data_IF_926691884581
#
_entry.id   IF_926691884581
#
_cell.length_a   1.000
_cell.length_b   1.000
_cell.length_c   1.000
_cell.angle_alpha   90.00
_cell.angle_beta   90.00
_cell.angle_gamma   90.00
#
_symmetry.space_group_name_H-M   'P 1'
#
loop_
_entity.id
_entity.type
_entity.pdbx_description
1 polymer ?
#
# COMPACT_ATOMS: atom_id res chain seq x y z
N UNK A 1 -20.34 20.53 -22.90
CA UNK A 1 -19.40 19.43 -23.96
C UNK A 1 -18.05 19.92 -23.39
N UNK A 2 -17.21 20.23 -22.71
CA UNK A 2 -15.96 20.67 -22.97
C UNK A 2 -14.82 19.39 -21.92
N UNK A 3 -15.63 18.53 -21.22
CA UNK A 3 -14.59 17.38 -20.60
C UNK A 3 -14.51 16.21 -21.04
N UNK A 4 -14.64 16.02 -22.40
CA UNK A 4 -15.04 14.78 -22.64
C UNK A 4 -13.83 15.16 -23.61
N UNK A 5 -13.63 16.24 -24.83
CA UNK A 5 -12.23 16.82 -25.42
C UNK A 5 -11.19 16.62 -24.32
N UNK A 6 -10.77 17.05 -23.37
CA UNK A 6 -9.85 17.40 -22.29
C UNK A 6 -9.33 15.67 -22.16
N UNK A 7 -10.54 15.08 -21.97
CA UNK A 7 -10.45 13.60 -21.83
C UNK A 7 -9.33 12.54 -23.03
N UNK A 8 -9.92 13.09 -24.31
CA UNK A 8 -9.46 12.29 -25.40
C UNK A 8 -7.89 13.05 -25.92
N UNK A 9 -7.45 13.86 -25.78
CA UNK A 9 -6.48 14.48 -25.84
C UNK A 9 -5.48 14.43 -25.04
N UNK A 10 -5.30 13.93 -23.59
CA UNK A 10 -5.05 13.69 -22.49
C UNK A 10 -4.50 12.68 -22.51
N UNK A 11 -5.07 11.55 -23.44
CA UNK A 11 -5.19 9.96 -23.54
C UNK A 11 -3.84 10.18 -25.30
N UNK A 12 -3.30 10.88 -25.82
CA UNK A 12 -2.69 11.33 -26.91
C UNK A 12 -1.37 11.28 -26.77
N UNK A 13 -0.71 12.41 -25.51
CA UNK A 13 0.78 12.45 -25.46
C UNK A 13 1.22 11.79 -24.58
N UNK A 14 0.50 11.07 -23.49
CA UNK A 14 1.17 9.34 -22.86
C UNK A 14 1.29 8.72 -23.98
N UNK A 15 0.76 8.16 -25.19
CA UNK A 15 1.05 7.49 -26.50
C UNK A 15 2.22 7.42 -26.73
N UNK A 16 2.99 8.79 -26.76
CA UNK A 16 4.09 9.07 -27.41
C UNK A 16 5.45 8.92 -26.68
N UNK A 17 5.07 8.55 -25.30
CA UNK A 17 6.46 8.41 -24.18
C UNK A 17 6.84 6.86 -24.76
N UNK A 18 8.16 6.64 -24.55
CA UNK A 18 8.52 5.14 -25.23
C UNK A 18 7.91 3.96 -23.23
N UNK A 19 7.43 3.37 -23.70
CA UNK A 19 7.01 2.46 -22.68
C UNK A 19 8.16 2.15 -21.55
N UNK A 20 9.56 1.70 -21.79
CA UNK A 20 10.57 1.17 -21.37
C UNK A 20 10.94 2.21 -20.48
N UNK A 21 10.82 3.72 -20.70
CA UNK A 21 11.06 5.20 -19.97
C UNK A 21 9.94 5.00 -18.79
N UNK A 22 8.78 5.07 -19.27
CA UNK A 22 7.66 4.87 -18.49
C UNK A 22 8.07 4.04 -17.34
N UNK A 23 8.29 2.07 -17.79
CA UNK A 23 8.47 1.71 -16.52
C UNK A 23 9.74 1.91 -16.09
N UNK A 24 11.08 1.95 -16.40
CA UNK A 24 11.74 2.29 -15.69
C UNK A 24 11.39 4.06 -14.67
N UNK A 25 10.90 4.95 -14.99
CA UNK A 25 10.45 5.93 -14.10
C UNK A 25 9.52 5.34 -12.67
N UNK A 26 8.61 4.54 -13.42
CA UNK A 26 8.20 3.78 -12.18
C UNK A 26 8.23 2.57 -11.20
N UNK A 27 9.52 2.35 -11.95
CA UNK A 27 9.93 1.02 -11.44
C UNK A 27 10.15 0.79 -9.84
N UNK A 28 10.75 2.41 -9.23
CA UNK A 28 11.44 2.30 -8.21
C UNK A 28 9.51 2.74 -6.91
N UNK A 29 8.80 3.10 -6.95
CA UNK A 29 7.45 3.47 -6.55
C UNK A 29 6.74 1.94 -5.96
N UNK A 30 6.70 1.65 -7.64
CA UNK A 30 5.90 0.16 -7.76
C UNK A 30 6.43 -1.22 -7.23
N UNK A 31 8.16 -1.08 -7.18
CA UNK A 31 8.60 -2.40 -6.30
C UNK A 31 8.48 -2.13 -4.65
N UNK A 32 8.46 -0.61 -4.05
CA UNK A 32 8.41 -0.25 -2.99
C UNK A 32 6.88 -0.69 -2.57
N UNK A 33 6.18 0.00 -3.42
CA UNK A 33 4.84 -0.53 -2.81
C UNK A 33 4.65 -1.89 -2.45
N UNK A 34 5.16 -2.59 -3.34
CA UNK A 34 4.94 -3.86 -3.30
C UNK A 34 5.35 -4.84 -2.09
N UNK A 35 6.81 -4.29 -1.48
CA UNK A 35 7.50 -5.06 -0.70
C UNK A 35 6.46 -4.61 0.51
N UNK A 36 6.46 -3.04 0.87
CA UNK A 36 5.34 -2.13 1.91
C UNK A 36 4.54 -2.93 1.91
N UNK A 37 3.71 -3.02 0.98
CA UNK A 37 2.46 -3.68 1.23
C UNK A 37 2.17 -5.39 1.39
N UNK A 38 3.24 -6.09 1.37
CA UNK A 38 3.63 -7.49 1.80
C UNK A 38 4.05 -7.81 3.09
N UNK A 39 5.20 -6.49 3.04
CA UNK A 39 5.38 -6.77 5.16
C UNK A 39 4.07 -6.13 5.89
N UNK A 40 3.47 -5.45 5.22
CA UNK A 40 1.59 -4.92 6.04
C UNK A 40 0.52 -5.86 6.05
N UNK A 41 0.73 -7.08 4.81
CA UNK A 41 0.00 -8.12 4.78
C UNK A 41 0.02 -8.77 5.94
N UNK A 42 1.52 -9.26 6.17
CA UNK A 42 1.87 -10.54 6.62
C UNK A 42 1.38 -10.00 8.16
N UNK A 43 2.26 -8.85 8.25
CA UNK A 43 1.84 -8.83 10.16
C UNK A 43 0.25 -8.27 10.29
N UNK A 44 -0.66 -8.08 8.81
CA UNK A 44 -2.41 -7.75 9.54
C UNK A 44 -2.56 -9.37 9.89
N UNK A 45 -1.61 -10.45 8.98
CA UNK A 45 -2.65 -12.19 9.43
C UNK A 45 -1.69 -12.26 10.84
N UNK A 46 -0.98 -11.57 11.34
CA UNK A 46 -0.35 -12.38 12.97
C UNK A 46 -1.74 -11.45 13.99
N UNK A 47 -2.07 -10.06 13.23
CA UNK A 47 -2.55 -9.36 14.11
C UNK A 47 -4.34 -9.45 14.35
N UNK A 48 -4.54 -9.97 13.18
CA UNK A 48 -6.07 -10.27 12.62
C UNK A 48 -6.25 -11.83 12.17
N UNK A 49 -5.99 -12.98 12.42
CA UNK A 49 -6.25 -14.07 11.40
C UNK A 49 -7.74 -14.21 10.99
N UNK A 50 -8.69 -13.72 12.12
CA UNK A 50 -9.81 -14.15 11.61
C UNK A 50 -10.51 -13.00 10.25
N UNK A 51 -9.82 -12.25 9.53
CA UNK A 51 -9.99 -11.38 8.48
C UNK A 51 -8.59 -12.08 7.90
N UNK A 52 -8.38 -13.15 7.56
CA UNK A 52 -7.35 -13.55 6.79
C UNK A 52 -7.98 -14.13 5.22
N UNK A 53 -9.09 -14.09 4.50
CA UNK A 53 -9.48 -13.94 3.75
C UNK A 53 -9.61 -12.84 2.68
N UNK A 54 -10.21 -11.62 4.19
CA UNK A 54 -10.22 -10.15 3.71
C UNK A 54 -9.07 -9.52 3.12
N UNK A 55 -7.94 -9.56 3.91
CA UNK A 55 -6.74 -9.66 3.83
C UNK A 55 -6.07 -9.72 2.70
N UNK A 56 -5.83 -11.07 2.33
CA UNK A 56 -5.69 -11.94 1.08
C UNK A 56 -6.00 -11.46 0.24
N UNK A 57 -7.40 -11.13 0.01
CA UNK A 57 -8.00 -10.58 -1.26
C UNK A 57 -7.57 -9.31 -1.36
N UNK A 58 -7.38 -8.50 -0.45
CA UNK A 58 -6.95 -7.00 -0.71
C UNK A 58 -5.35 -7.22 -1.42
N UNK A 59 -4.90 -7.64 -0.75
CA UNK A 59 -3.39 -7.54 -1.31
C UNK A 59 -3.14 -8.50 -3.06
N UNK A 60 -3.71 -9.40 -2.96
CA UNK A 60 -3.80 -10.43 -4.15
C UNK A 60 -4.15 -9.03 -5.60
N UNK A 61 -5.61 -8.44 -4.75
CA UNK A 61 -6.10 -7.75 -5.61
C UNK A 61 -5.17 -6.56 -6.02
N UNK A 62 -4.50 -6.00 -4.79
CA UNK A 62 -3.19 -4.96 -5.04
C UNK A 62 -2.22 -5.37 -6.01
N UNK A 63 -1.56 -6.28 -6.00
CA UNK A 63 -0.85 -7.22 -6.48
C UNK A 63 -1.45 -7.22 -8.16
N UNK A 64 -2.14 -7.91 -8.70
CA UNK A 64 -2.42 -8.45 -9.59
C UNK A 64 -2.70 -6.82 -10.37
N UNK A 65 -3.00 -5.63 -10.29
CA UNK A 65 -2.93 -4.81 -10.54
C UNK A 65 -1.65 -4.02 -11.29
N UNK A 66 -0.72 -4.16 -9.71
CA UNK A 66 0.79 -3.92 -10.41
C UNK A 66 1.21 -4.41 -11.46
N UNK A 67 0.52 -5.73 -11.30
CA UNK A 67 1.07 -6.99 -12.60
C UNK A 67 0.62 -6.62 -13.70
N UNK A 68 -0.55 -5.90 -14.13
CA UNK A 68 -1.18 -5.32 -15.01
C UNK A 68 -0.60 -4.84 -15.94
N UNK A 69 -0.20 -3.72 -14.50
CA UNK A 69 0.30 -2.26 -15.02
C UNK A 69 2.06 -2.76 -16.15
N UNK A 70 2.25 -3.41 -15.31
CA UNK A 70 3.82 -3.50 -16.16
C UNK A 70 3.48 -4.95 -17.09
N UNK A 71 2.56 -5.44 -17.25
CA UNK A 71 1.94 -5.95 -18.65
C UNK A 71 1.84 -5.39 -19.71
N UNK A 72 0.78 -3.81 -19.19
CA UNK A 72 0.19 -3.29 -20.10
C UNK A 72 1.49 -2.33 -20.70
N UNK A 73 2.54 -1.96 -20.23
CA UNK A 73 3.58 -1.36 -20.26
C UNK A 73 4.12 -2.44 -21.66
N UNK A 74 4.24 -3.46 -21.05
CA UNK A 74 5.50 -4.43 -22.18
C UNK A 74 4.76 -4.82 -23.26
N UNK A 75 3.27 -5.18 -23.27
CA UNK A 75 2.36 -5.25 -24.40
C UNK A 75 2.29 -3.65 -25.46
N UNK A 76 1.90 -2.46 -25.23
CA UNK A 76 2.12 -1.42 -25.33
C UNK A 76 3.60 -1.44 -26.25
N UNK A 77 4.61 -1.67 -25.59
CA UNK A 77 6.00 -1.52 -26.42
C UNK A 77 5.85 -2.36 -27.20
N UNK A 78 5.55 -3.66 -27.36
CA UNK A 78 5.62 -4.59 -28.72
C UNK A 78 4.68 -4.44 -29.71
N UNK A 79 3.32 -3.90 -29.17
CA UNK A 79 2.64 -3.69 -30.18
C UNK A 79 2.26 -2.20 -30.80
N UNK A 80 3.48 -1.25 -30.23
CA UNK A 80 3.32 0.14 -30.76
C UNK A 80 2.17 0.63 -30.37
N UNK A 81 1.23 0.13 -29.30
CA UNK A 81 0.24 0.33 -29.72
C UNK A 81 -0.21 1.74 -28.13
N UNK A 82 -0.93 2.68 -28.14
CA UNK A 82 -1.28 3.67 -26.76
C UNK A 82 -1.21 3.08 -25.61
N UNK A 83 -0.52 3.85 -24.66
CA UNK A 83 -0.11 3.25 -23.42
C UNK A 83 -1.65 3.47 -22.28
N UNK A 84 -2.75 4.03 -23.10
CA UNK A 84 -3.91 3.97 -22.34
C UNK A 84 -4.21 3.12 -21.11
N UNK A 85 -4.35 1.91 -21.14
CA UNK A 85 -4.23 0.72 -20.29
C UNK A 85 -3.49 1.05 -18.79
N UNK A 86 -2.14 1.55 -19.24
CA UNK A 86 -1.64 1.71 -18.42
C UNK A 86 -1.62 2.56 -17.10
N UNK A 87 -2.14 4.07 -17.60
CA UNK A 87 -2.19 5.21 -16.50
C UNK A 87 -3.49 4.22 -15.76
N UNK A 88 -4.77 3.91 -16.84
CA UNK A 88 -5.85 3.06 -15.84
C UNK A 88 -5.59 2.23 -14.81
N UNK A 89 -4.41 1.25 -14.93
CA UNK A 89 -3.62 0.61 -14.13
C UNK A 89 -3.65 1.33 -13.07
N UNK A 90 -2.62 3.04 -12.91
CA UNK A 90 -1.93 3.09 -12.10
C UNK A 90 -3.14 3.38 -11.35
N UNK A 91 -4.01 4.11 -11.82
CA UNK A 91 -5.16 4.44 -10.99
C UNK A 91 -6.12 3.68 -10.03
N UNK A 92 -6.16 2.68 -10.79
CA UNK A 92 -6.73 1.80 -9.84
C UNK A 92 -5.59 0.94 -8.53
N UNK A 93 -4.11 0.84 -8.84
CA UNK A 93 -3.26 0.47 -7.77
C UNK A 93 -3.45 1.08 -6.85
N UNK A 94 -3.85 2.81 -7.21
CA UNK A 94 -3.71 4.23 -6.07
C UNK A 94 -5.04 3.74 -5.04
N UNK A 95 -6.15 3.76 -5.72
CA UNK A 95 -7.48 3.13 -5.13
C UNK A 95 -7.26 2.19 -4.26
N UNK A 96 -6.87 0.87 -4.89
CA UNK A 96 -6.93 -0.61 -3.91
C UNK A 96 -5.49 -0.06 -3.36
N UNK A 97 -4.94 0.39 -3.45
CA UNK A 97 -3.49 0.90 -2.00
C UNK A 97 -4.28 1.14 -0.78
N UNK A 98 -4.81 2.49 -1.20
CA UNK A 98 -5.56 2.87 0.22
C UNK A 98 -6.72 2.54 0.85
N UNK A 99 -7.28 1.40 -0.10
CA UNK A 99 -8.37 -0.12 0.12
C UNK A 99 -7.60 -0.78 1.28
N UNK A 100 -6.32 -1.16 1.33
CA UNK A 100 -5.59 -1.96 1.71
C UNK A 100 -4.99 -0.99 2.92
N UNK A 101 -4.84 0.41 2.82
CA UNK A 101 -4.07 1.00 4.27
C UNK A 101 -5.56 1.35 4.96
N UNK A 102 -6.60 1.56 4.62
CA UNK A 102 -7.97 1.25 5.72
C UNK A 102 -7.90 0.42 6.35
N UNK A 103 -7.65 -0.85 6.05
CA UNK A 103 -7.49 -2.48 6.34
C UNK A 103 -6.57 -2.41 7.04
N UNK A 104 -5.78 -1.72 7.04
CA UNK A 104 -4.39 -2.24 7.70
C UNK A 104 -4.85 -1.09 9.10
N UNK A 105 -5.02 0.07 8.68
CA UNK A 105 -5.84 0.98 10.08
C UNK A 105 -6.91 0.26 10.85
N UNK A 106 -7.99 -0.54 10.54
CA UNK A 106 -8.64 -0.99 10.90
C UNK A 106 -7.98 -2.66 11.99
N UNK A 107 -7.47 -2.89 11.51
CA UNK A 107 -6.39 -3.87 11.94
C UNK A 107 -5.65 -3.40 12.91
N UNK A 108 -4.56 -2.27 12.98
CA UNK A 108 -4.10 -1.76 14.06
C UNK A 108 -4.96 -0.77 15.19
N UNK A 109 -5.73 -0.66 15.06
CA UNK A 109 -7.04 -0.17 15.91
C UNK A 109 -8.16 -1.64 16.92
N UNK A 110 -8.20 -2.28 15.98
CA UNK A 110 -9.03 -3.55 16.25
C UNK A 110 -8.08 -5.02 16.35
N UNK A 111 -7.14 -5.30 17.01
CA UNK A 111 -6.86 -6.69 16.55
C UNK A 111 -7.42 -7.72 17.04
N UNK A 112 -7.28 -8.99 17.14
CA UNK A 112 -8.03 -9.97 17.45
C UNK A 112 -7.76 -10.02 19.40
N UNK A 113 -9.52 -10.40 19.55
CA UNK A 113 -9.51 -9.97 21.33
C UNK A 113 -8.52 -10.45 22.00
N UNK A 114 -7.71 -11.80 21.72
CA UNK A 114 -6.58 -12.42 22.48
C UNK A 114 -5.46 -11.55 22.22
N UNK A 115 -5.06 -10.55 21.07
CA UNK A 115 -3.97 -9.90 21.42
C UNK A 115 -4.25 -8.60 22.28
N UNK A 116 -5.52 -8.19 21.82
CA UNK A 116 -6.19 -6.87 22.96
C UNK A 116 -6.04 -6.95 24.24
N UNK A 117 -6.17 -8.54 25.18
CA UNK A 117 -6.43 -8.85 25.98
C UNK A 117 -4.48 -8.88 26.44
N UNK A 118 -3.89 -9.02 25.95
CA UNK A 118 -2.93 -9.52 26.11
C UNK A 118 -2.02 -8.29 26.54
N UNK A 119 -1.92 -7.34 25.23
CA UNK A 119 -1.59 -5.96 25.87
C UNK A 119 -1.75 -5.13 26.69
N UNK A 120 -3.17 -4.99 27.36
CA UNK A 120 -4.07 -4.88 28.31
C UNK A 120 -3.65 -5.01 29.42
N UNK A 121 -3.34 -6.55 29.81
CA UNK A 121 -2.72 -6.90 30.78
C UNK A 121 -1.30 -6.30 31.17
N UNK A 122 -0.28 -6.50 29.76
CA UNK A 122 1.02 -5.90 30.12
C UNK A 122 0.88 -4.43 30.19
N UNK A 123 -0.13 -3.28 30.01
CA UNK A 123 0.14 -2.75 30.60
C UNK A 123 -0.35 -2.52 31.96
N UNK A 124 -1.62 -2.74 32.47
CA UNK A 124 -1.87 -3.03 33.70
C UNK A 124 -0.90 -3.91 34.67
N UNK A 125 0.21 -4.42 34.23
CA UNK A 125 1.62 -5.13 34.99
C UNK A 125 2.20 -4.11 35.29
N UNK A 126 2.35 -3.21 34.07
CA UNK A 126 3.65 -2.08 34.44
C UNK A 126 2.97 -1.16 35.01
N UNK A 127 1.33 -0.69 35.15
CA UNK A 127 0.74 0.30 35.60
C UNK A 127 0.57 -0.14 37.45
N UNK A 128 1.04 -1.65 37.63
CA UNK A 128 0.90 -1.89 39.14
C UNK A 128 1.86 -3.10 39.18
N UNK A 129 3.39 -2.51 39.05
CA UNK A 129 4.58 -2.91 39.39
C UNK A 129 4.82 -2.50 41.52
N UNK A 130 3.76 -1.70 41.27
CA UNK A 130 3.80 -0.96 42.98
C UNK A 130 2.91 -1.84 43.98
N UNK A 131 2.11 -3.12 43.38
CA UNK A 131 1.41 -3.82 44.08
C UNK A 131 1.16 -5.20 43.73
N UNK A 132 1.47 -5.58 42.88
CA UNK A 132 1.77 -7.16 42.53
C UNK A 132 2.76 -7.88 42.67
N UNK A 133 2.52 -9.03 43.42
CA UNK A 133 3.60 -10.34 43.75
C UNK A 133 3.95 -11.28 42.96
N UNK A 134 3.27 -10.77 41.70
CA UNK A 134 3.26 -11.60 40.68
C UNK A 134 4.30 -11.86 39.81
N UNK A 135 5.30 -12.86 39.77
CA UNK A 135 6.31 -12.48 39.14
C UNK A 135 6.38 -13.20 37.63
N UNK A 136 6.29 -12.37 36.86
CA UNK A 136 6.46 -12.70 35.08
C UNK A 136 7.51 -13.43 34.92
N UNK A 137 7.58 -14.57 34.62
CA UNK A 137 8.85 -14.62 33.92
C UNK A 137 9.49 -14.23 32.45
N UNK A 138 10.72 -13.51 32.67
CA UNK A 138 11.51 -12.94 31.96
C UNK A 138 11.39 -12.82 30.34
N UNK A 139 11.51 -14.39 30.04
CA UNK A 139 11.01 -14.83 28.92
C UNK A 139 9.33 -14.12 28.54
N UNK A 140 8.30 -13.70 29.00
CA UNK A 140 7.68 -13.60 28.64
C UNK A 140 7.74 -12.24 28.45
N UNK A 141 7.92 -11.23 29.81
CA UNK A 141 7.94 -10.15 29.48
C UNK A 141 8.59 -9.26 28.01
N UNK A 142 9.85 -10.51 27.91
CA UNK A 142 10.63 -10.05 26.47
C UNK A 142 9.22 -10.16 25.34
N UNK A 143 8.95 -11.21 25.26
CA UNK A 143 8.08 -11.74 24.28
C UNK A 143 7.22 -10.46 24.29
N UNK A 144 6.62 -10.35 24.85
CA UNK A 144 5.46 -9.11 25.02
C UNK A 144 6.05 -7.70 24.66
N UNK A 145 7.58 -6.90 24.99
CA UNK A 145 8.09 -6.40 24.56
C UNK A 145 8.09 -6.28 23.12
N UNK A 146 8.54 -7.49 22.70
CA UNK A 146 9.02 -7.77 21.09
C UNK A 146 7.51 -7.86 20.26
N UNK A 147 6.77 -7.76 20.77
CA UNK A 147 5.58 -7.82 20.53
C UNK A 147 4.87 -5.91 20.22
N UNK A 148 4.80 -5.56 21.21
CA UNK A 148 4.37 -3.80 21.02
C UNK A 148 5.36 -3.39 20.24
N UNK A 149 6.51 -3.45 20.22
CA UNK A 149 7.42 -2.93 19.18
C UNK A 149 7.05 -3.20 18.02
N UNK A 150 6.91 -4.68 17.87
CA UNK A 150 6.31 -5.17 16.35
C UNK A 150 4.67 -4.17 15.95
N UNK A 151 4.20 -4.02 17.06
CA UNK A 151 2.57 -3.32 16.55
C UNK A 151 3.47 -1.55 16.38
N UNK A 152 4.51 -1.13 17.02
CA UNK A 152 4.85 0.03 16.55
C UNK A 152 5.66 0.17 15.45
N UNK A 153 6.29 -0.60 14.63
CA UNK A 153 6.97 -0.81 13.46
C UNK A 153 5.69 -1.22 12.73
N UNK A 154 4.47 -2.23 12.97
CA UNK A 154 3.92 -2.25 12.04
C UNK A 154 3.17 -0.76 11.41
N UNK A 155 2.61 0.19 12.73
CA UNK A 155 1.94 1.72 12.51
C UNK A 155 2.98 2.48 11.83
N UNK A 156 4.34 2.42 11.70
CA UNK A 156 5.52 3.16 10.56
C UNK A 156 5.53 2.74 9.48
N UNK A 157 5.59 1.58 9.28
CA UNK A 157 4.98 0.40 7.98
C UNK A 157 3.70 0.99 7.16
N UNK A 158 2.42 1.25 8.00
CA UNK A 158 0.92 1.85 7.05
C UNK A 158 2.15 3.19 6.93
N UNK A 159 2.31 3.80 7.85
CA UNK A 159 2.49 5.51 7.32
C UNK A 159 3.60 5.48 6.00
N UNK A 160 4.50 4.53 6.14
CA UNK A 160 5.26 4.38 4.83
C UNK A 160 4.67 4.08 3.32
N UNK A 161 3.85 3.13 3.62
CA UNK A 161 2.79 3.14 2.34
C UNK A 161 2.17 3.61 2.16
N UNK A 162 1.31 4.81 2.96
CA UNK A 162 1.13 6.28 2.30
C UNK A 162 1.68 7.21 2.18
N UNK A 163 2.81 7.05 2.24
CA UNK A 163 3.70 7.79 2.06
C UNK A 163 4.66 7.38 0.29
N UNK A 164 4.61 5.85 0.16
CA UNK A 164 4.64 5.62 -1.72
C UNK A 164 3.76 5.78 -2.31
N UNK A 165 2.35 5.66 -1.55
CA UNK A 165 1.19 5.43 -2.25
C UNK A 165 1.01 7.33 -2.79
N UNK A 166 1.60 8.45 -1.83
CA UNK A 166 0.84 9.60 -2.09
C UNK A 166 2.59 9.97 -3.49
N UNK A 167 3.41 9.18 -2.82
CA UNK A 167 4.67 9.32 -4.36
C UNK A 167 4.22 8.93 -5.66
N UNK A 168 3.42 7.75 -5.40
CA UNK A 168 2.86 7.62 -6.97
C UNK A 168 1.99 8.18 -7.73
N UNK A 169 1.08 8.75 -6.42
CA UNK A 169 -0.19 9.76 -6.94
C UNK A 169 0.60 11.09 -7.46
N UNK A 170 1.64 11.37 -6.99
CA UNK A 170 2.15 13.00 -7.28
C UNK A 170 3.00 12.15 -8.68
N UNK A 171 3.82 11.25 -8.87
CA UNK A 171 3.87 10.58 -10.30
C UNK A 171 2.97 10.59 -11.46
N UNK A 172 1.91 9.88 -11.11
CA UNK A 172 0.63 9.90 -11.99
C UNK A 172 -0.05 11.68 -12.07
N UNK A 173 0.14 12.37 -11.48
CA UNK A 173 -0.33 13.76 -11.58
C UNK A 173 0.80 14.34 -12.68
N UNK A 174 2.06 14.31 -12.27
CA UNK A 174 2.81 14.72 -13.42
C UNK A 174 2.80 14.29 -14.75
N UNK A 175 2.56 13.43 -15.00
CA UNK A 175 2.01 12.59 -16.08
C UNK A 175 1.19 13.09 -16.43
N UNK A 176 -0.49 13.48 -15.80
CA UNK A 176 -1.29 14.00 -16.47
C UNK A 176 -1.05 15.33 -16.75
N UNK A 177 -0.24 15.95 -15.97
CA UNK A 177 -0.09 17.60 -16.12
C UNK A 177 1.03 18.01 -17.55
N UNK A 178 1.86 17.17 -17.44
CA UNK A 178 2.99 17.40 -19.01
C UNK A 178 1.73 16.65 -20.33
N UNK A 179 1.30 15.73 -19.77
CA UNK A 179 0.06 15.15 -20.75
C UNK A 179 -0.80 16.59 -21.39
N UNK A 180 -1.01 17.51 -19.97
CA UNK A 180 -2.32 18.36 -20.42
C UNK A 180 -1.14 19.78 -21.47
N UNK A 181 0.00 19.97 -21.11
CA UNK A 181 0.62 21.20 -21.57
C UNK A 181 0.86 21.02 -22.99
N UNK A 182 1.53 19.65 -23.62
CA UNK A 182 1.62 19.31 -24.75
C UNK A 182 0.55 19.50 -25.83
N UNK A 183 -1.13 19.56 -24.97
CA UNK A 183 -2.37 20.02 -25.66
C UNK A 183 -2.15 21.54 -26.32
N UNK A 184 -1.90 22.29 -25.06
CA UNK A 184 -1.82 23.93 -25.63
C UNK A 184 -0.97 24.29 -26.51
N UNK A 185 0.08 23.60 -26.94
CA UNK A 185 0.86 24.23 -28.15
C UNK A 185 0.40 23.33 -29.51
#
# INVERSE_FOLDING_TARGET
>A
MESISKNILANVVYEEAPASKLLADSEGYISELRKIGEEVRNIMLVLKPERAPSIEKAFNGFVRLIDGYVESLKMSERTQTPQKASLEYLRKIIVQCQSLIDLAKDVARNPSKSISEVLRLKEISNAKDYISRIHIPEAVDMRLEYFRRSLENFKALVLSLEESARELLKYMERLEEEISRFQQR
#
